data_IF_052839345613
#
_entry.id   IF_052839345613
#
_cell.length_a   1.000
_cell.length_b   1.000
_cell.length_c   1.000
_cell.angle_alpha   90.00
_cell.angle_beta   90.00
_cell.angle_gamma   90.00
#
_symmetry.space_group_name_H-M   'P 1'
#
loop_
_entity.id
_entity.type
_entity.pdbx_description
1 polymer ?
#
# COMPACT_ATOMS: atom_id res chain seq x y z
N UNK A 1 -41.68 -4.50 42.65
CA UNK A 1 -40.77 -5.98 42.23
C UNK A 1 -40.78 -5.97 40.62
N UNK A 2 -39.41 -5.50 39.77
CA UNK A 2 -39.48 -5.45 38.85
C UNK A 2 -39.11 -6.92 38.04
N UNK A 3 -40.31 -7.01 37.36
CA UNK A 3 -40.07 -8.70 36.56
C UNK A 3 -39.01 -9.17 35.89
N UNK A 4 -38.39 -10.00 36.27
CA UNK A 4 -37.30 -10.57 36.19
C UNK A 4 -36.92 -10.86 34.52
N UNK A 5 -38.27 -10.60 33.42
CA UNK A 5 -37.88 -10.32 32.17
C UNK A 5 -37.57 -9.09 31.50
N UNK A 6 -37.62 -7.89 32.48
CA UNK A 6 -36.27 -6.71 32.00
C UNK A 6 -35.32 -6.73 32.41
N UNK A 7 -34.76 -7.33 33.30
CA UNK A 7 -33.49 -7.71 34.04
C UNK A 7 -32.25 -8.14 32.45
N UNK A 8 -33.30 -9.40 31.84
CA UNK A 8 -32.81 -10.33 31.58
C UNK A 8 -32.13 -9.56 30.05
N UNK A 9 -33.29 -8.66 29.32
CA UNK A 9 -32.81 -8.05 27.82
C UNK A 9 -31.87 -6.72 28.36
N UNK A 10 -31.59 -6.32 29.61
CA UNK A 10 -30.62 -5.25 29.59
C UNK A 10 -29.11 -5.68 29.48
N UNK A 11 -29.10 -7.12 29.91
CA UNK A 11 -27.51 -8.04 29.95
C UNK A 11 -27.31 -8.33 28.80
N UNK A 12 -28.48 -8.42 27.55
CA UNK A 12 -28.13 -9.26 26.97
C UNK A 12 -27.92 -8.10 25.47
N UNK A 13 -27.88 -6.60 25.94
CA UNK A 13 -27.49 -5.69 25.13
C UNK A 13 -25.86 -4.74 25.19
N UNK A 14 -25.17 -5.28 26.69
CA UNK A 14 -23.71 -4.89 26.70
C UNK A 14 -23.11 -5.39 26.09
N UNK A 15 -22.90 -6.51 25.71
CA UNK A 15 -22.04 -7.64 25.23
C UNK A 15 -22.07 -7.34 23.64
N UNK A 16 -22.55 -6.49 23.24
CA UNK A 16 -22.49 -6.40 21.32
C UNK A 16 -21.15 -5.44 21.27
N UNK A 17 -21.03 -4.65 22.13
CA UNK A 17 -19.23 -3.65 22.21
C UNK A 17 -18.18 -4.46 21.81
N UNK A 18 -18.26 -4.77 20.41
CA UNK A 18 -16.81 -5.00 19.53
C UNK A 18 -16.65 -3.90 19.80
N UNK A 19 -15.63 -3.59 20.52
CA UNK A 19 -14.58 -2.92 20.68
C UNK A 19 -13.35 -3.02 19.29
N UNK A 20 -13.87 -2.38 17.66
CA UNK A 20 -13.15 -2.55 16.52
C UNK A 20 -12.47 -1.74 16.86
N UNK A 21 -11.14 -2.32 17.53
CA UNK A 21 -9.89 -1.49 17.22
C UNK A 21 -9.61 -1.16 16.28
N UNK A 22 -9.96 0.34 15.66
CA UNK A 22 -9.26 0.72 14.19
C UNK A 22 -7.92 0.28 14.40
N UNK A 23 -7.43 -0.47 13.46
CA UNK A 23 -6.07 -0.49 13.27
C UNK A 23 -5.55 -0.06 11.71
N UNK A 24 -4.66 0.75 11.66
CA UNK A 24 -4.20 1.15 10.01
C UNK A 24 -3.37 -0.25 9.86
N UNK A 25 -3.90 -0.33 8.53
CA UNK A 25 -3.42 -1.65 7.68
C UNK A 25 -2.96 -1.45 6.30
N UNK A 26 -1.94 -2.10 5.91
CA UNK A 26 -1.23 -1.87 4.75
C UNK A 26 -0.87 -3.06 4.27
N UNK A 27 -0.98 -3.58 3.10
CA UNK A 27 -0.32 -4.52 2.34
C UNK A 27 0.16 -4.42 1.11
N UNK A 28 1.52 -4.74 0.90
CA UNK A 28 2.10 -4.42 -0.61
C UNK A 28 1.79 -5.84 -0.99
N UNK A 29 1.93 -6.06 -2.47
CA UNK A 29 2.27 -7.33 -2.88
C UNK A 29 2.78 -6.97 -4.05
N UNK A 30 3.91 -7.63 -4.44
CA UNK A 30 5.04 -7.78 -5.75
C UNK A 30 4.74 -8.92 -6.45
N UNK A 31 4.28 -8.56 -7.82
CA UNK A 31 4.46 -9.86 -8.87
C UNK A 31 5.02 -9.44 -9.67
N UNK A 32 5.51 -10.53 -10.45
CA UNK A 32 6.30 -10.57 -11.35
C UNK A 32 6.23 -11.39 -12.42
N UNK A 33 6.17 -11.77 -13.72
CA UNK A 33 6.74 -12.96 -14.53
C UNK A 33 7.42 -13.83 -14.51
N UNK A 34 6.87 -15.33 -14.03
CA UNK A 34 8.03 -16.44 -13.60
C UNK A 34 8.73 -16.83 -14.37
N UNK A 35 9.17 -16.54 -15.77
CA UNK A 35 10.67 -16.03 -16.41
C UNK A 35 10.56 -15.13 -17.11
N UNK A 36 11.74 -14.39 -17.42
CA UNK A 36 11.84 -13.20 -18.52
C UNK A 36 13.11 -13.40 -19.51
N UNK A 37 12.53 -13.30 -21.00
CA UNK A 37 13.63 -12.97 -21.71
C UNK A 37 14.02 -11.78 -22.29
N UNK A 38 15.41 -11.63 -21.68
CA UNK A 38 15.87 -9.96 -21.57
C UNK A 38 15.08 -9.36 -20.41
N UNK A 39 16.15 -8.23 -20.12
CA UNK A 39 15.78 -7.24 -18.98
C UNK A 39 14.93 -6.46 -19.35
N UNK A 40 14.70 -6.35 -20.45
CA UNK A 40 13.74 -4.86 -20.88
C UNK A 40 12.10 -5.52 -20.73
N UNK A 41 11.83 -6.54 -20.57
CA UNK A 41 11.14 -7.60 -19.82
C UNK A 41 10.70 -7.47 -18.71
N UNK A 42 11.38 -7.22 -17.66
CA UNK A 42 11.11 -7.45 -16.81
C UNK A 42 10.40 -6.34 -15.77
N UNK A 43 8.52 -6.58 -15.98
CA UNK A 43 8.02 -6.39 -15.48
C UNK A 43 7.15 -6.64 -14.02
N UNK A 44 7.07 -5.52 -12.90
CA UNK A 44 6.50 -5.80 -11.61
C UNK A 44 5.53 -5.54 -11.68
N UNK A 45 4.28 -6.12 -11.05
CA UNK A 45 3.01 -4.97 -10.44
C UNK A 45 3.03 -5.29 -9.50
N UNK A 46 2.87 -4.14 -8.30
CA UNK A 46 3.12 -3.92 -7.31
C UNK A 46 1.02 -3.77 -7.01
N UNK A 47 0.76 -4.35 -5.93
CA UNK A 47 -0.25 -4.36 -5.70
C UNK A 47 -0.41 -3.89 -3.84
N UNK A 48 -0.83 -2.25 -3.93
CA UNK A 48 -0.56 -1.66 -2.73
C UNK A 48 -2.75 -1.79 -2.27
N UNK A 49 -2.76 -2.44 -0.97
CA UNK A 49 -4.37 -3.07 -0.37
C UNK A 49 -4.35 -1.87 0.77
N UNK A 50 -5.24 -1.68 1.55
CA UNK A 50 -5.42 -0.71 2.62
C UNK A 50 -6.59 -2.38 3.67
N UNK A 51 -5.62 -2.91 4.27
CA UNK A 51 -6.16 -4.26 5.44
C UNK A 51 -6.47 -3.23 6.33
N UNK A 52 -6.65 -1.92 6.57
CA UNK A 52 -7.24 -1.64 8.02
C UNK A 52 -8.45 -1.45 7.50
N UNK A 53 -9.39 -0.59 9.00
CA UNK A 53 -11.10 0.08 8.59
C UNK A 53 -10.95 1.29 9.05
N UNK A 54 -9.48 2.00 8.71
CA UNK A 54 -9.61 3.81 8.33
C UNK A 54 -9.76 3.87 7.21
N UNK A 55 -10.22 5.05 6.81
CA UNK A 55 -9.41 5.51 5.30
C UNK A 55 -7.91 5.86 5.34
N UNK A 56 -6.46 5.58 4.54
CA UNK A 56 -5.39 5.47 4.46
C UNK A 56 -5.15 6.84 3.51
N UNK A 57 -4.30 7.79 3.64
CA UNK A 57 -3.64 8.81 2.91
C UNK A 57 -2.49 8.69 2.80
N UNK A 58 -1.84 8.06 1.61
CA UNK A 58 -0.44 7.43 1.69
C UNK A 58 0.64 9.11 0.37
N UNK A 59 1.67 9.24 0.90
CA UNK A 59 2.54 9.99 -0.09
C UNK A 59 2.97 9.27 -1.02
N UNK A 60 2.65 9.56 -2.37
CA UNK A 60 3.20 9.11 -3.29
C UNK A 60 4.85 10.00 -3.51
N UNK A 61 5.66 8.99 -2.95
CA UNK A 61 6.99 9.25 -3.11
C UNK A 61 7.72 8.86 -4.38
N UNK A 62 8.48 9.31 -5.46
CA UNK A 62 8.94 9.15 -6.03
C UNK A 62 9.78 7.69 -6.24
N UNK A 63 10.56 6.94 -5.00
CA UNK A 63 10.91 5.94 -4.90
C UNK A 63 9.78 4.79 -4.26
N UNK A 64 8.50 5.29 -3.88
CA UNK A 64 7.22 4.54 -3.73
C UNK A 64 7.00 3.35 -4.56
N UNK A 65 6.24 1.98 -4.51
CA UNK A 65 5.41 1.70 -4.66
C UNK A 65 4.22 2.00 -6.26
N UNK A 66 3.86 3.20 -5.29
CA UNK A 66 3.05 4.16 -5.79
C UNK A 66 3.56 5.09 -7.00
N UNK A 67 4.75 4.86 -7.16
CA UNK A 67 5.07 6.00 -8.33
C UNK A 67 5.32 5.49 -9.35
N UNK A 68 5.12 5.91 -10.59
CA UNK A 68 5.31 5.34 -11.93
C UNK A 68 6.79 5.71 -12.42
N UNK A 69 7.47 6.52 -11.63
CA UNK A 69 8.59 6.77 -11.83
C UNK A 69 9.99 5.89 -11.78
N UNK A 70 10.76 5.49 -12.92
CA UNK A 70 12.09 4.57 -13.10
C UNK A 70 12.70 5.11 -12.08
N UNK A 71 12.70 5.52 -11.10
CA UNK A 71 13.16 5.51 -9.19
C UNK A 71 13.83 4.61 -9.38
N UNK A 72 14.72 4.02 -7.87
CA UNK A 72 15.17 3.27 -7.45
C UNK A 72 14.28 2.80 -6.38
N UNK A 73 13.02 2.25 -6.36
CA UNK A 73 12.17 1.80 -6.17
C UNK A 73 11.86 -0.16 -5.71
N UNK A 74 12.97 -0.51 -6.35
CA UNK A 74 13.69 -1.99 -6.29
C UNK A 74 14.67 -2.18 -6.23
N UNK A 75 14.94 -3.01 -5.26
CA UNK A 75 15.93 -3.46 -5.23
C UNK A 75 16.19 -5.45 -6.17
N UNK A 76 16.91 -5.41 -7.11
CA UNK A 76 16.90 -6.60 -7.99
C UNK A 76 17.99 -6.73 -7.85
N UNK A 77 18.18 -8.13 -7.67
CA UNK A 77 19.24 -9.12 -7.37
C UNK A 77 19.14 -10.64 -8.15
N UNK A 78 19.91 -10.97 -8.36
CA UNK A 78 20.06 -12.95 -9.26
C UNK A 78 20.23 -13.57 -8.00
N UNK A 79 20.39 -14.93 -8.09
CA UNK A 79 20.45 -15.81 -7.01
C UNK A 79 21.69 -16.06 -6.24
N UNK A 80 22.86 -15.22 -7.12
CA UNK A 80 23.90 -15.16 -6.12
C UNK A 80 23.94 -14.12 -5.76
N UNK A 81 22.80 -13.14 -5.37
CA UNK A 81 22.74 -11.63 -4.14
C UNK A 81 23.53 -10.34 -5.44
N UNK A 82 23.96 -10.78 -6.53
CA UNK A 82 24.28 -9.58 -7.92
C UNK A 82 23.81 -8.50 -7.91
N UNK A 83 23.40 -7.53 -7.80
CA UNK A 83 22.50 -6.47 -8.41
C UNK A 83 23.23 -5.43 -9.42
N UNK A 84 22.69 -5.56 -10.41
CA UNK A 84 22.70 -4.08 -11.46
C UNK A 84 23.01 -2.70 -10.80
N UNK A 85 23.56 -2.49 -11.52
CA UNK A 85 23.76 -0.79 -11.13
C UNK A 85 22.45 0.14 -11.91
N UNK A 86 22.08 1.02 -10.97
CA UNK A 86 20.56 1.66 -11.24
C UNK A 86 21.25 2.72 -12.34
N UNK A 87 20.23 2.57 -13.32
CA UNK A 87 19.85 3.49 -14.43
C UNK A 87 19.17 4.56 -14.24
N UNK A 88 17.94 4.22 -13.51
CA UNK A 88 17.03 5.50 -13.69
C UNK A 88 17.25 6.73 -13.02
N UNK A 89 16.00 6.98 -12.92
CA UNK A 89 16.34 8.96 -12.57
C UNK A 89 16.57 9.19 -10.85
N UNK A 90 17.08 9.78 -10.04
CA UNK A 90 17.14 10.65 -9.26
C UNK A 90 16.33 11.36 -8.71
N UNK A 91 15.22 11.47 -8.21
CA UNK A 91 14.09 12.76 -8.37
C UNK A 91 14.06 13.38 -7.25
N UNK A 92 14.54 14.64 -7.44
CA UNK A 92 14.50 16.07 -5.92
C UNK A 92 13.06 15.84 -5.81
N UNK A 93 12.60 15.35 -4.27
CA UNK A 93 11.04 15.52 -3.86
C UNK A 93 11.16 16.14 -2.83
N UNK A 94 10.26 17.48 -2.48
CA UNK A 94 10.15 17.68 -0.93
C UNK A 94 8.39 17.58 -1.27
N UNK A 95 8.42 16.85 -0.31
CA UNK A 95 6.42 16.33 0.43
C UNK A 95 5.90 17.63 0.15
N UNK A 96 6.68 18.52 1.11
CA UNK A 96 5.18 19.71 0.92
C UNK A 96 4.75 20.61 0.11
N UNK A 97 6.12 20.47 -1.11
CA UNK A 97 5.63 21.29 -2.13
C UNK A 97 4.82 20.75 -3.42
N UNK A 98 5.01 18.93 -3.39
CA UNK A 98 3.97 18.16 -3.64
C UNK A 98 2.37 18.19 -3.53
N UNK A 99 2.92 18.17 -1.98
CA UNK A 99 0.67 18.20 -1.66
C UNK A 99 0.55 19.43 -2.27
N UNK A 100 1.32 20.68 -2.03
CA UNK A 100 0.54 22.02 -2.48
C UNK A 100 0.48 21.90 -4.07
N UNK A 101 0.76 21.50 -4.43
CA UNK A 101 0.87 21.30 -6.01
C UNK A 101 -0.04 20.57 -7.07
N UNK A 102 -0.46 19.43 -6.14
CA UNK A 102 -2.26 19.14 -6.53
C UNK A 102 -2.34 17.61 -5.69
N UNK A 103 -3.26 17.04 -6.14
CA UNK A 103 -4.10 15.83 -5.81
C UNK A 103 -3.42 14.29 -6.04
N UNK A 104 -2.48 14.38 -6.78
CA UNK A 104 -1.53 13.25 -7.19
C UNK A 104 -0.24 13.27 -6.28
N UNK A 105 0.11 14.14 -5.60
CA UNK A 105 1.19 13.44 -4.72
C UNK A 105 0.39 12.61 -3.25
N UNK A 106 -0.71 12.25 -3.41
CA UNK A 106 -1.64 11.60 -2.23
C UNK A 106 -2.34 11.01 -2.74
N UNK A 107 -2.10 9.29 -3.00
CA UNK A 107 -3.19 8.14 -2.73
C UNK A 107 -4.11 8.22 -1.68
N UNK A 108 -5.18 7.71 -2.18
CA UNK A 108 -6.33 7.34 -0.65
C UNK A 108 -7.15 6.45 -0.98
N UNK A 109 -6.79 5.50 -0.26
CA UNK A 109 -7.24 3.90 0.20
C UNK A 109 -8.71 4.39 1.65
N UNK A 110 -9.56 4.12 0.85
CA UNK A 110 -10.77 3.07 1.61
C UNK A 110 -10.24 1.79 2.41
N UNK A 111 -10.84 1.44 3.00
CA UNK A 111 -11.26 0.34 3.57
C UNK A 111 -10.96 -0.68 2.77
N UNK A 112 -10.53 -1.92 2.37
CA UNK A 112 -10.35 -3.26 1.76
C UNK A 112 -9.97 -2.54 0.13
N UNK A 113 -9.44 -1.26 -0.11
CA UNK A 113 -9.42 -1.02 -1.08
C UNK A 113 -7.78 -0.80 -1.79
N UNK A 114 -7.42 -1.16 -3.09
CA UNK A 114 -6.41 -1.51 -3.40
C UNK A 114 -6.11 -0.98 -4.58
N UNK A 115 -4.80 -0.54 -4.78
CA UNK A 115 -4.53 0.29 -6.47
C UNK A 115 -3.14 -0.66 -6.56
N UNK A 116 -3.41 -0.62 -8.31
CA UNK A 116 -2.50 -1.66 -8.91
C UNK A 116 -1.32 -0.67 -9.48
N UNK A 117 0.14 -0.71 -9.71
CA UNK A 117 0.76 0.17 -10.64
C UNK A 117 1.51 -1.37 -10.90
N UNK A 118 1.76 -1.07 -12.53
CA UNK A 118 3.11 -1.61 -12.84
C UNK A 118 4.36 -0.63 -13.16
N UNK A 119 5.29 -1.42 -12.85
CA UNK A 119 6.42 -0.88 -12.97
C UNK A 119 7.91 -1.57 -14.16
N UNK A 120 8.45 -1.10 -14.86
CA UNK A 120 9.48 -1.52 -15.58
C UNK A 120 10.90 -1.26 -14.55
N UNK A 121 11.20 -2.04 -14.54
CA UNK A 121 12.37 -2.82 -13.64
C UNK A 121 13.66 -2.88 -14.29
N UNK A 122 13.93 -2.31 -15.80
CA UNK A 122 15.14 -2.04 -16.28
C UNK A 122 16.00 -1.13 -15.50
N UNK A 123 17.03 -1.63 -15.15
CA UNK A 123 18.46 -1.38 -14.75
C UNK A 123 19.43 -1.30 -16.10
#
# INVERSE_FOLDING_TARGET
MFSSSTRATLIALVASAVAVSAAPGLSVKVSGPAAVNGVDNLKVTTTVTNTGDEILRILNHPNSPLSKLPAETFTVTDASGASPAFTGIKAKYVPSAAIATGNDAVTVLAPGQSVEVEHNCKS
#
